data_IF_491493221031
#
_entry.id   IF_491493221031
#
_cell.length_a   1.000
_cell.length_b   1.000
_cell.length_c   1.000
_cell.angle_alpha   90.00
_cell.angle_beta   90.00
_cell.angle_gamma   90.00
#
_symmetry.space_group_name_H-M   'P 1'
#
loop_
_entity.id
_entity.type
_entity.pdbx_description
1 polymer ?
#
# COMPACT_ATOMS: atom_id res chain seq x y z
N UNK A 1 16.25 9.15 2.47
CA UNK A 1 15.41 9.91 2.62
C UNK A 1 14.36 10.11 2.06
N UNK A 2 13.42 10.44 2.77
CA UNK A 2 11.99 10.05 2.14
C UNK A 2 11.17 10.96 1.13
N UNK A 3 10.87 10.59 -0.03
CA UNK A 3 11.35 11.58 -1.90
C UNK A 3 10.22 12.29 -1.44
N UNK A 4 10.46 13.69 -2.24
CA UNK A 4 9.53 14.70 -2.83
C UNK A 4 7.85 14.45 -2.27
N UNK A 5 7.38 13.36 -2.61
CA UNK A 5 6.19 12.60 -2.27
C UNK A 5 5.33 13.27 -1.38
N UNK A 6 6.00 13.32 0.07
CA UNK A 6 5.69 13.77 1.24
C UNK A 6 5.07 15.30 1.26
N UNK A 7 6.17 16.14 0.28
CA UNK A 7 6.38 17.58 0.46
C UNK A 7 4.50 17.90 -0.08
N UNK A 8 5.04 17.26 -1.62
CA UNK A 8 3.98 17.84 -2.40
C UNK A 8 2.86 17.02 -2.00
N UNK A 9 2.55 15.54 -1.04
CA UNK A 9 0.99 15.41 -0.95
C UNK A 9 0.52 16.57 0.48
N UNK A 10 1.69 16.66 1.10
CA UNK A 10 1.42 17.56 2.73
C UNK A 10 1.72 19.08 2.46
N UNK A 11 1.53 19.62 1.05
CA UNK A 11 1.81 20.91 0.74
C UNK A 11 2.83 21.82 1.92
N UNK A 12 4.37 20.96 1.64
CA UNK A 12 5.32 21.76 1.93
C UNK A 12 5.78 20.81 3.88
N UNK A 13 4.73 20.06 4.25
CA UNK A 13 5.22 19.49 5.61
C UNK A 13 6.50 18.53 5.13
N UNK A 14 7.83 18.73 6.21
CA UNK A 14 8.44 17.90 6.53
C UNK A 14 8.23 16.96 7.10
N UNK A 15 9.11 15.60 6.79
CA UNK A 15 9.06 13.97 8.11
C UNK A 15 9.25 14.80 9.63
N UNK A 16 9.88 15.50 9.62
CA UNK A 16 9.84 15.91 11.27
C UNK A 16 8.46 16.50 11.79
N UNK A 17 7.73 17.06 10.66
CA UNK A 17 6.89 17.83 11.20
C UNK A 17 5.41 16.82 10.91
N UNK A 18 5.76 15.48 10.72
CA UNK A 18 4.49 14.79 10.59
C UNK A 18 3.74 14.48 12.08
N UNK A 19 4.92 14.35 13.10
CA UNK A 19 4.03 13.94 14.48
C UNK A 19 3.52 14.73 14.58
N UNK A 20 4.02 16.53 14.77
CA UNK A 20 3.19 17.37 15.28
C UNK A 20 1.64 17.86 14.32
N UNK A 21 1.84 17.07 13.03
CA UNK A 21 0.67 17.20 12.44
C UNK A 21 -0.29 16.56 12.33
N UNK A 22 0.22 14.82 13.33
CA UNK A 22 -0.60 13.67 13.23
C UNK A 22 -1.20 14.37 14.87
N UNK A 23 -0.27 15.20 15.83
CA UNK A 23 -0.83 15.00 17.18
C UNK A 23 -2.05 16.76 16.87
N UNK A 24 -1.82 17.41 16.45
CA UNK A 24 -2.85 18.35 15.75
C UNK A 24 -3.91 17.84 15.72
N UNK A 25 -4.16 16.73 14.77
CA UNK A 25 -5.70 16.36 13.86
C UNK A 25 -6.10 15.06 14.80
N UNK A 26 -5.01 14.29 15.94
CA UNK A 26 -5.74 12.94 16.45
C UNK A 26 -5.46 11.99 15.60
N UNK A 27 -5.60 10.77 16.19
CA UNK A 27 -5.95 9.28 15.12
C UNK A 27 -7.29 8.59 15.47
N UNK A 28 -8.09 8.49 15.07
CA UNK A 28 -9.25 7.75 15.36
C UNK A 28 -9.18 6.30 15.30
N UNK A 29 -8.23 5.76 14.68
CA UNK A 29 -8.04 4.60 14.83
C UNK A 29 -7.56 4.12 16.04
N UNK A 30 -6.83 5.20 16.94
CA UNK A 30 -6.15 4.91 17.88
C UNK A 30 -6.46 5.39 19.21
N UNK A 31 -8.15 5.78 19.02
CA UNK A 31 -8.60 6.87 20.02
C UNK A 31 -8.17 7.67 20.55
N UNK A 32 -7.56 8.81 20.02
CA UNK A 32 -6.62 9.79 20.04
C UNK A 32 -7.15 10.69 19.61
N UNK A 33 -7.96 12.00 20.69
CA UNK A 33 -8.66 13.36 19.83
C UNK A 33 -7.93 13.77 19.40
N UNK A 34 -8.20 14.55 18.64
CA UNK A 34 -7.31 15.88 17.88
C UNK A 34 -7.95 17.13 18.62
N UNK A 35 -7.37 18.21 17.94
CA UNK A 35 -7.88 19.54 18.85
C UNK A 35 -8.97 19.74 17.78
N UNK A 36 -9.98 20.50 18.59
CA UNK A 36 -11.23 21.07 17.84
C UNK A 36 -10.84 21.73 17.01
N UNK A 37 -11.69 22.04 16.08
CA UNK A 37 -11.35 23.19 14.68
C UNK A 37 -10.33 23.47 13.98
N UNK A 38 -9.29 22.29 14.16
CA UNK A 38 -8.07 22.01 14.01
C UNK A 38 -7.76 20.64 12.96
N UNK A 39 -8.60 20.75 11.66
CA UNK A 39 -8.59 19.66 10.42
C UNK A 39 -7.09 20.12 9.71
N UNK A 40 -7.02 18.79 8.88
CA UNK A 40 -5.79 18.90 7.98
C UNK A 40 -5.08 20.22 7.85
N UNK A 41 -5.86 21.02 6.86
CA UNK A 41 -5.80 22.03 6.13
C UNK A 41 -5.46 23.50 7.17
N UNK A 42 -5.81 23.44 8.56
CA UNK A 42 -5.60 24.26 9.36
C UNK A 42 -4.26 23.72 10.18
N UNK A 43 -4.11 22.25 10.34
CA UNK A 43 -2.42 22.03 10.74
C UNK A 43 -1.59 22.35 9.54
N UNK A 44 -1.87 21.88 8.48
CA UNK A 44 -0.74 22.32 7.56
C UNK A 44 -0.54 24.15 7.75
N UNK A 45 -1.15 24.56 7.46
CA UNK A 45 -0.83 25.62 7.42
C UNK A 45 -0.40 26.57 8.53
N UNK A 46 -0.69 25.99 9.95
CA UNK A 46 -0.26 26.56 10.88
C UNK A 46 1.37 26.27 11.07
N UNK A 47 1.78 24.31 10.86
CA UNK A 47 3.30 24.16 10.69
C UNK A 47 3.40 24.60 9.69
N UNK A 48 3.05 25.01 8.70
CA UNK A 48 4.21 25.67 7.67
C UNK A 48 4.76 26.93 8.18
N UNK A 49 3.64 27.76 8.60
CA UNK A 49 4.20 29.15 8.97
C UNK A 49 4.89 29.43 10.53
N UNK A 50 4.64 28.75 11.46
CA UNK A 50 5.17 28.13 12.67
C UNK A 50 5.75 27.07 12.89
N UNK A 51 6.29 26.43 11.80
CA UNK A 51 6.63 25.41 11.87
C UNK A 51 6.72 24.20 12.77
N UNK A 52 6.64 24.57 14.33
CA UNK A 52 6.02 23.01 15.30
C UNK A 52 5.19 23.45 16.04
N UNK A 53 4.99 22.79 17.23
CA UNK A 53 3.51 22.76 18.20
C UNK A 53 4.12 24.11 19.04
N UNK A 54 5.83 24.17 19.36
CA UNK A 54 6.33 24.92 20.45
C UNK A 54 5.90 26.49 19.18
N UNK A 55 6.40 26.34 18.25
CA UNK A 55 6.31 27.87 17.36
C UNK A 55 5.06 28.18 17.26
N UNK A 56 3.89 27.38 17.23
CA UNK A 56 2.16 27.40 16.92
C UNK A 56 2.17 28.50 18.42
N UNK A 57 2.55 27.96 19.70
CA UNK A 57 2.14 28.30 20.64
C UNK A 57 2.69 29.53 21.41
N UNK A 58 4.40 29.54 21.12
CA UNK A 58 4.80 31.41 20.68
C UNK A 58 4.08 32.23 20.13
N UNK A 59 3.86 31.85 18.85
CA UNK A 59 3.09 32.58 18.12
C UNK A 59 1.14 32.61 18.23
N UNK A 60 0.85 32.49 18.85
CA UNK A 60 -0.31 31.84 19.65
C UNK A 60 -1.26 33.26 19.03
N UNK A 61 -1.17 34.50 19.73
CA UNK A 61 -1.65 35.64 19.45
C UNK A 61 -1.86 35.97 18.05
N UNK A 62 -0.75 35.54 16.86
CA UNK A 62 -0.74 36.24 15.32
C UNK A 62 -2.19 35.22 14.56
N UNK A 63 -2.15 33.89 15.40
CA UNK A 63 -3.47 32.88 14.33
C UNK A 63 -4.68 34.11 14.34
N UNK A 64 -4.64 33.90 12.73
CA UNK A 64 -5.33 34.41 12.31
C UNK A 64 -7.07 34.18 12.08
N UNK A 65 -7.07 32.53 12.93
CA UNK A 65 -8.48 32.96 12.90
C UNK A 65 -9.02 32.59 14.54
N UNK A 66 -9.67 33.47 14.78
CA UNK A 66 -10.00 33.07 16.44
C UNK A 66 -10.55 31.97 17.14
N UNK A 67 -11.73 31.39 16.30
CA UNK A 67 -11.89 29.80 16.90
C UNK A 67 -11.07 29.08 16.60
N UNK A 68 -9.97 29.29 15.95
CA UNK A 68 -8.70 28.00 16.07
C UNK A 68 -8.12 28.22 17.14
N UNK A 69 -7.54 29.91 17.41
CA UNK A 69 -6.96 30.33 18.13
C UNK A 69 -7.51 30.07 19.69
N UNK A 70 -8.79 30.19 19.84
CA UNK A 70 -9.26 29.68 21.19
C UNK A 70 -9.63 27.97 21.70
N UNK A 71 -9.33 27.27 20.60
CA UNK A 71 -9.38 26.02 20.43
C UNK A 71 -8.54 25.49 21.02
N UNK A 72 -7.03 26.02 20.36
CA UNK A 72 -5.48 25.92 20.66
C UNK A 72 -5.43 26.22 21.98
N UNK A 73 -5.81 27.23 22.43
CA UNK A 73 -5.77 27.46 23.78
C UNK A 73 -6.28 27.08 24.95
N UNK A 74 -8.17 26.37 24.50
CA UNK A 74 -8.31 25.11 25.75
C UNK A 74 -7.68 23.89 25.59
N UNK A 75 -7.39 23.74 24.69
CA UNK A 75 -6.90 22.53 24.31
C UNK A 75 -5.24 22.46 24.11
N UNK A 76 -4.37 22.94 25.09
CA UNK A 76 -3.07 23.49 25.28
C UNK A 76 -2.27 21.78 25.18
N UNK A 77 -2.54 21.44 25.93
CA UNK A 77 -1.89 20.36 26.48
C UNK A 77 -2.00 18.50 25.50
N UNK A 78 -3.15 19.02 25.39
CA UNK A 78 -3.38 17.93 23.91
C UNK A 78 -2.70 17.27 23.13
N UNK A 79 -1.95 18.36 21.81
CA UNK A 79 -1.33 18.38 21.21
C UNK A 79 0.24 18.20 21.45
N UNK A 80 0.38 18.03 22.56
CA UNK A 80 2.06 17.82 23.40
C UNK A 80 2.09 16.48 24.12
N UNK A 81 0.85 16.12 24.65
CA UNK A 81 0.04 14.81 25.19
C UNK A 81 0.50 13.61 23.78
N UNK A 82 -0.36 14.09 22.63
CA UNK A 82 -0.75 13.34 21.37
C UNK A 82 0.71 13.22 20.48
N UNK A 83 1.54 13.88 20.93
CA UNK A 83 2.98 13.77 20.50
C UNK A 83 3.76 13.12 21.04
N UNK A 84 3.43 12.80 22.11
CA UNK A 84 4.43 11.95 22.79
C UNK A 84 3.85 10.87 22.88
N UNK A 85 2.61 10.32 22.47
CA UNK A 85 1.91 9.33 22.45
C UNK A 85 2.38 8.63 20.91
N UNK A 86 2.43 9.43 20.31
CA UNK A 86 2.59 9.77 18.80
C UNK A 86 4.03 9.27 18.15
N UNK A 87 5.12 9.30 19.33
CA UNK A 87 6.23 9.54 18.57
C UNK A 87 6.70 8.31 18.99
N UNK A 88 7.60 7.60 17.55
CA UNK A 88 8.19 6.45 18.11
C UNK A 88 9.52 6.36 18.87
N UNK A 89 9.20 5.81 19.96
CA UNK A 89 10.23 4.95 20.76
C UNK A 89 11.35 4.53 20.17
N UNK A 90 12.29 4.69 19.49
CA UNK A 90 13.31 4.34 19.28
C UNK A 90 14.48 3.65 20.19
N UNK A 91 14.15 4.10 21.54
CA UNK A 91 15.34 3.46 22.57
C UNK A 91 14.56 2.28 23.49
N UNK A 92 13.56 1.27 22.73
CA UNK A 92 12.88 0.66 23.25
C UNK A 92 13.79 -0.95 23.24
N UNK A 93 13.83 -1.35 24.04
CA UNK A 93 14.74 -2.51 24.76
C UNK A 93 14.79 -3.46 24.16
N UNK A 94 14.69 -3.79 22.83
CA UNK A 94 14.49 -4.75 21.58
C UNK A 94 15.68 -4.88 21.04
N UNK A 95 16.69 -6.01 21.44
CA UNK A 95 17.61 -6.22 20.29
C UNK A 95 16.74 -6.81 19.03
N UNK A 96 17.49 -6.32 18.08
CA UNK A 96 17.46 -7.06 16.75
C UNK A 96 18.63 -7.44 15.99
N UNK A 97 18.92 -8.68 15.69
CA UNK A 97 20.17 -9.54 15.01
C UNK A 97 19.51 -9.74 13.58
N UNK A 98 19.78 -8.85 12.60
CA UNK A 98 19.72 -8.78 11.32
C UNK A 98 19.38 -10.21 10.41
N UNK A 99 21.30 -11.13 10.81
CA UNK A 99 21.06 -12.03 10.22
C UNK A 99 20.27 -13.15 10.64
N UNK A 100 19.75 -13.15 11.39
CA UNK A 100 18.25 -14.00 12.37
C UNK A 100 16.94 -13.61 11.25
N UNK A 101 16.93 -12.04 11.18
CA UNK A 101 15.62 -11.68 10.40
C UNK A 101 15.97 -11.74 9.26
N UNK A 102 16.71 -12.42 8.28
CA UNK A 102 17.01 -12.92 7.01
C UNK A 102 15.39 -13.95 6.56
N UNK A 103 14.41 -13.63 5.10
CA UNK A 103 13.70 -14.24 5.24
C UNK A 103 13.97 -15.17 3.86
N UNK A 104 13.14 -16.09 4.00
CA UNK A 104 13.94 -17.35 2.93
C UNK A 104 13.96 -18.75 3.33
N UNK A 105 14.55 -18.48 4.85
CA UNK A 105 14.75 -20.05 5.83
C UNK A 105 13.26 -20.48 6.53
N UNK A 106 12.37 -21.67 5.63
CA UNK A 106 11.65 -21.83 6.42
C UNK A 106 11.16 -23.28 5.99
N UNK A 107 10.17 -24.45 6.19
CA UNK A 107 9.54 -25.44 6.20
C UNK A 107 8.18 -24.83 5.27
N UNK A 108 8.85 -24.70 4.28
CA UNK A 108 7.51 -24.65 3.03
C UNK A 108 6.29 -25.79 3.20
N UNK A 109 6.73 -27.11 3.66
CA UNK A 109 5.20 -27.65 3.68
C UNK A 109 4.63 -27.48 4.64
N UNK A 110 5.26 -27.39 6.25
CA UNK A 110 4.38 -26.68 6.96
C UNK A 110 4.05 -25.81 7.02
N UNK A 111 4.31 -24.60 6.51
CA UNK A 111 3.40 -23.40 6.23
C UNK A 111 2.23 -24.01 5.30
N UNK A 112 2.27 -24.61 4.32
CA UNK A 112 1.29 -25.12 3.27
C UNK A 112 0.34 -25.80 3.65
N UNK A 113 0.63 -26.84 4.63
CA UNK A 113 -0.30 -27.63 5.73
C UNK A 113 -1.16 -26.57 6.76
N UNK A 114 -0.20 -25.93 6.88
CA UNK A 114 -1.27 -24.78 8.64
C UNK A 114 -2.00 -24.17 7.60
N UNK A 115 -1.82 -23.42 6.40
CA UNK A 115 -2.59 -22.69 5.34
C UNK A 115 -4.08 -23.49 4.86
N UNK A 116 -3.67 -24.34 4.69
CA UNK A 116 -5.20 -25.56 4.00
C UNK A 116 -5.90 -25.62 5.52
N UNK A 117 -4.87 -26.15 6.71
CA UNK A 117 -6.07 -26.12 7.76
C UNK A 117 -6.74 -25.01 7.96
N UNK A 118 -6.34 -23.57 7.60
CA UNK A 118 -7.50 -21.98 7.90
C UNK A 118 -7.59 -21.99 6.71
N UNK A 119 -7.70 -22.94 5.70
CA UNK A 119 -8.61 -22.99 4.56
C UNK A 119 -8.09 -21.67 3.68
N UNK A 120 -7.03 -20.92 3.85
CA UNK A 120 -6.20 -20.37 2.92
C UNK A 120 -5.83 -20.98 1.75
N UNK A 121 -6.72 -21.19 0.92
CA UNK A 121 -5.94 -21.89 -0.10
C UNK A 121 -5.46 -20.75 -1.58
N UNK A 122 -5.97 -19.62 -1.66
CA UNK A 122 -6.07 -18.85 -2.44
C UNK A 122 -4.46 -17.98 -1.83
N UNK A 123 -3.70 -17.88 -0.62
CA UNK A 123 -2.29 -17.68 -0.38
C UNK A 123 -1.25 -18.93 -0.24
N UNK A 124 -1.86 -20.01 -0.78
CA UNK A 124 -0.69 -21.19 -1.24
C UNK A 124 0.28 -21.23 -2.31
N UNK A 125 -0.14 -20.31 -3.44
CA UNK A 125 0.65 -20.15 -4.56
C UNK A 125 1.19 -19.06 -4.47
N UNK A 126 1.22 -18.27 -3.37
CA UNK A 126 2.27 -17.24 -3.47
C UNK A 126 3.39 -16.91 -1.95
N UNK A 127 3.29 -18.64 -1.48
CA UNK A 127 4.62 -19.21 -0.51
C UNK A 127 5.34 -19.63 -1.76
N UNK A 128 6.53 -18.67 -1.51
CA UNK A 128 7.67 -18.98 -2.40
C UNK A 128 8.37 -20.38 -2.08
N UNK A 129 9.08 -21.32 -3.24
CA UNK A 129 9.74 -22.33 -2.79
C UNK A 129 11.14 -22.04 -2.04
N UNK A 130 11.27 -22.98 -0.76
CA UNK A 130 12.33 -23.19 -0.14
C UNK A 130 13.86 -22.75 -0.95
N UNK A 131 14.47 -22.04 -0.69
CA UNK A 131 15.76 -21.76 -1.55
C UNK A 131 15.79 -21.11 -2.80
N UNK A 132 14.51 -20.53 -2.71
CA UNK A 132 14.67 -19.76 -3.95
C UNK A 132 14.85 -17.96 -3.60
N UNK A 133 16.32 -17.89 -4.18
CA UNK A 133 16.86 -16.40 -3.76
C UNK A 133 15.73 -15.35 -4.37
N UNK A 134 14.84 -15.29 -3.40
CA UNK A 134 13.62 -14.21 -3.45
C UNK A 134 14.24 -13.09 -4.25
N UNK A 135 14.04 -12.45 -5.47
CA UNK A 135 14.18 -11.43 -6.12
C UNK A 135 13.15 -10.73 -5.94
N UNK A 136 12.62 -10.13 -4.73
CA UNK A 136 11.30 -9.65 -4.96
C UNK A 136 11.00 -8.29 -6.04
N UNK A 137 10.96 -8.97 -7.78
CA UNK A 137 10.34 -7.64 -8.23
C UNK A 137 8.82 -8.10 -8.46
N UNK A 138 7.88 -6.84 -7.87
CA UNK A 138 6.91 -6.97 -7.59
C UNK A 138 6.39 -7.16 -9.05
N UNK A 139 5.60 -7.54 -9.89
CA UNK A 139 4.54 -7.09 -10.48
C UNK A 139 3.85 -8.43 -11.26
N UNK A 140 2.45 -8.46 -11.26
CA UNK A 140 1.59 -9.62 -12.06
C UNK A 140 2.11 -11.23 -11.50
N UNK A 141 0.43 -11.69 -11.61
CA UNK A 141 0.45 -12.72 -12.17
C UNK A 141 1.05 -13.34 -13.12
N UNK A 142 2.35 -14.32 -12.99
CA UNK A 142 2.74 -14.61 -14.33
C UNK A 142 2.14 -15.80 -14.95
N UNK A 143 1.27 -15.36 -16.46
CA UNK A 143 1.10 -16.25 -17.17
C UNK A 143 1.63 -17.06 -17.64
N UNK A 144 0.85 -18.39 -17.16
CA UNK A 144 1.47 -19.96 -17.46
C UNK A 144 1.98 -19.87 -18.84
N UNK A 145 3.15 -19.48 -19.32
CA UNK A 145 3.05 -19.94 -20.78
C UNK A 145 2.64 -21.69 -21.02
N UNK A 146 2.13 -21.41 -22.23
CA UNK A 146 1.65 -22.84 -22.94
C UNK A 146 3.02 -23.90 -22.82
N UNK A 147 3.04 -24.97 -23.23
CA UNK A 147 4.10 -25.36 -22.21
C UNK A 147 5.12 -26.02 -22.98
N UNK A 148 6.04 -25.67 -23.23
CA UNK A 148 7.22 -26.05 -24.21
C UNK A 148 6.37 -28.18 -25.18
N UNK A 149 6.35 -28.33 -26.36
CA UNK A 149 5.88 -28.69 -26.95
C UNK A 149 4.22 -28.44 -28.12
N UNK A 150 3.75 -27.75 -27.54
CA UNK A 150 2.25 -27.42 -28.29
C UNK A 150 2.57 -26.28 -30.05
N UNK A 151 2.00 -27.01 -30.70
CA UNK A 151 2.03 -26.37 -32.32
C UNK A 151 0.86 -25.81 -32.30
N UNK A 152 1.42 -24.17 -32.41
CA UNK A 152 0.65 -23.30 -32.79
C UNK A 152 0.57 -22.92 -34.53
N UNK A 153 -0.89 -22.71 -34.90
CA UNK A 153 -1.06 -22.57 -36.18
C UNK A 153 -1.63 -21.26 -36.06
N UNK A 154 -1.09 -19.64 -37.04
CA UNK A 154 -1.97 -18.99 -36.78
C UNK A 154 -3.09 -18.42 -38.11
N UNK A 155 -3.96 -18.22 -37.95
CA UNK A 155 -5.44 -18.43 -39.05
C UNK A 155 -5.47 -16.97 -38.87
N UNK A 156 -5.06 -16.18 -40.43
CA UNK A 156 -5.07 -15.03 -40.95
C UNK A 156 -6.15 -14.73 -42.62
N UNK A 157 -6.66 -15.81 -43.18
CA UNK A 157 -7.11 -15.94 -43.95
C UNK A 157 -8.68 -16.69 -44.13
N UNK A 158 -9.37 -16.05 -44.83
CA UNK A 158 -11.07 -16.77 -44.71
C UNK A 158 -11.05 -18.52 -45.49
N UNK A 159 -9.74 -18.77 -46.05
CA UNK A 159 -9.50 -20.06 -46.64
C UNK A 159 -8.96 -21.26 -45.22
N UNK A 160 -7.83 -20.83 -44.52
CA UNK A 160 -7.36 -21.06 -43.64
C UNK A 160 -8.56 -20.97 -42.37
N UNK A 161 -9.55 -20.25 -41.94
CA UNK A 161 -10.18 -20.38 -41.22
C UNK A 161 -11.57 -21.64 -41.53
N UNK A 162 -11.85 -21.86 -42.72
CA UNK A 162 -12.91 -22.53 -43.64
C UNK A 162 -12.17 -24.35 -43.30
N UNK A 163 -10.58 -24.26 -43.32
CA UNK A 163 -10.20 -25.34 -43.21
C UNK A 163 -9.99 -25.52 -40.99
N UNK A 164 -9.98 -24.85 -40.22
CA UNK A 164 -9.57 -24.93 -39.31
C UNK A 164 -11.35 -25.12 -38.53
N UNK A 165 -12.18 -24.60 -39.01
CA UNK A 165 -13.76 -25.06 -38.70
C UNK A 165 -13.91 -26.68 -39.27
N UNK A 166 -13.71 -26.97 -40.45
CA UNK A 166 -13.99 -28.46 -40.69
C UNK A 166 -13.01 -29.42 -39.79
N UNK A 167 -11.57 -29.12 -39.65
CA UNK A 167 -11.37 -30.10 -38.34
C UNK A 167 -11.55 -29.84 -37.22
N UNK A 168 -12.59 -29.03 -36.64
CA UNK A 168 -12.91 -28.36 -35.68
C UNK A 168 -14.27 -29.46 -35.03
N UNK A 169 -15.27 -29.57 -36.52
CA UNK A 169 -16.38 -30.03 -36.79
C UNK A 169 -15.72 -31.88 -36.06
N UNK A 170 -14.73 -32.11 -36.88
CA UNK A 170 -14.49 -34.00 -37.24
C UNK A 170 -14.40 -33.55 -35.53
N UNK A 171 -13.25 -32.87 -34.57
CA UNK A 171 -13.23 -33.60 -33.61
C UNK A 171 -14.44 -33.57 -33.08
N UNK A 172 -15.58 -33.02 -33.07
CA UNK A 172 -16.58 -32.95 -31.88
C UNK A 172 -16.59 -32.03 -30.67
N UNK A 173 -15.43 -31.53 -30.60
CA UNK A 173 -15.93 -30.53 -29.37
C UNK A 173 -14.20 -29.80 -28.98
N UNK A 174 -14.45 -28.50 -28.77
CA UNK A 174 -13.17 -27.81 -28.30
C UNK A 174 -13.35 -26.97 -27.34
N UNK A 175 -12.37 -26.33 -26.91
CA UNK A 175 -12.50 -25.30 -26.61
C UNK A 175 -12.26 -23.96 -27.16
N UNK A 176 -12.43 -22.52 -26.82
CA UNK A 176 -11.85 -21.24 -27.15
C UNK A 176 -11.22 -20.39 -25.90
N UNK A 177 -10.28 -19.30 -26.34
CA UNK A 177 -9.99 -18.48 -24.91
C UNK A 177 -10.03 -17.18 -25.55
N UNK A 178 -10.26 -15.97 -25.32
CA UNK A 178 -10.54 -15.01 -25.97
C UNK A 178 -9.57 -14.17 -25.29
N UNK A 179 -8.34 -13.34 -25.84
CA UNK A 179 -7.67 -12.44 -25.06
C UNK A 179 -8.42 -10.83 -25.76
N UNK A 180 -8.20 -10.20 -24.43
CA UNK A 180 -8.74 -8.63 -24.57
C UNK A 180 -7.40 -7.44 -24.68
N UNK A 181 -7.93 -6.71 -24.96
CA UNK A 181 -6.76 -4.86 -24.45
C UNK A 181 -5.94 -5.31 -23.32
N UNK A 182 -7.27 -5.52 -22.37
CA UNK A 182 -6.96 -4.98 -20.94
C UNK A 182 -7.60 -6.31 -19.94
N UNK A 183 -7.09 -6.51 -18.81
CA UNK A 183 -7.79 -6.97 -17.74
C UNK A 183 -8.75 -6.24 -16.90
N UNK A 184 -8.61 -4.93 -17.21
CA UNK A 184 -10.35 -4.24 -16.67
C UNK A 184 -11.10 -4.44 -17.50
N UNK A 185 -12.20 -5.41 -17.52
CA UNK A 185 -13.57 -5.86 -18.74
C UNK A 185 -14.71 -4.37 -18.39
N UNK A 186 -14.23 -3.44 -17.64
CA UNK A 186 -14.63 -2.39 -18.14
C UNK A 186 -13.89 -1.03 -19.05
N UNK A 187 -12.81 -1.35 -19.23
CA UNK A 187 -12.36 -0.47 -20.21
C UNK A 187 -11.42 -1.48 -21.27
N UNK A 188 -11.30 -2.94 -21.60
CA UNK A 188 -11.15 -3.63 -22.48
C UNK A 188 -11.73 -2.86 -23.55
N UNK A 189 -11.38 -3.08 -24.62
CA UNK A 189 -11.33 -3.00 -26.34
C UNK A 189 -11.37 -4.22 -26.64
N UNK A 190 -11.90 -4.20 -27.72
CA UNK A 190 -12.83 -5.98 -29.16
C UNK A 190 -11.85 -5.06 -30.06
#
# INVERSE_FOLDING_TARGET
MMGPELSERYSGLTASQQTDFKALLGDTSDNIPGVPKVGEKTAIALLNDYKSLEGIYEHLDDVSRPSVKQSLEEFKDRPFSNRDLMTIDRESPVELDLEKAKFGEFDRSSVVELMTELEFFTVIPRIPETGSSASVEGDGTAIQRPGEGTDYTVIQTKEQLEYMLNMLHEAGGFAFDTETTSLDAAQAGL
#
